data_IF_479608770296
#
_entry.id   IF_479608770296
#
_cell.length_a   1.000
_cell.length_b   1.000
_cell.length_c   1.000
_cell.angle_alpha   90.00
_cell.angle_beta   90.00
_cell.angle_gamma   90.00
#
_symmetry.space_group_name_H-M   'P 1'
#
loop_
_entity.id
_entity.type
_entity.pdbx_description
1 polymer ?
#
# COMPACT_ATOMS: atom_id res chain seq x y z
N UNK A 1 -25.86 1.30 1.88
CA UNK A 1 -24.64 1.33 3.03
C UNK A 1 -24.21 0.12 3.37
N UNK A 2 -23.05 -0.14 3.43
CA UNK A 2 -21.69 -1.17 3.85
C UNK A 2 -22.14 -1.34 5.72
N UNK A 3 -22.11 -2.25 6.31
CA UNK A 3 -22.07 -2.60 7.82
C UNK A 3 -20.32 -2.11 7.80
N UNK A 4 -20.23 -1.46 9.00
CA UNK A 4 -18.91 -1.26 9.87
C UNK A 4 -18.29 -2.24 9.87
N UNK A 5 -17.23 -2.55 9.91
CA UNK A 5 -16.50 -3.57 10.48
C UNK A 5 -15.13 -3.06 11.24
N UNK A 6 -15.05 -3.98 12.50
CA UNK A 6 -14.23 -3.83 13.37
C UNK A 6 -12.76 -4.39 13.07
N UNK A 7 -11.90 -3.33 12.89
CA UNK A 7 -10.41 -3.54 12.43
C UNK A 7 -9.67 -3.91 13.50
N UNK A 8 -9.59 -3.63 15.01
CA UNK A 8 -8.68 -3.63 16.22
C UNK A 8 -9.07 -2.96 17.65
N UNK A 9 -8.92 -3.43 18.36
CA UNK A 9 -8.98 -3.01 19.63
C UNK A 9 -10.61 -2.69 19.92
N UNK A 10 -11.09 -2.07 21.29
CA UNK A 10 -12.42 -1.73 21.79
C UNK A 10 -13.59 -1.88 20.68
N UNK A 11 -14.84 -2.52 20.96
CA UNK A 11 -15.66 -2.59 20.18
C UNK A 11 -16.18 -1.03 20.75
N UNK A 12 -16.07 -0.57 21.35
CA UNK A 12 -17.00 0.66 22.23
C UNK A 12 -16.47 1.94 21.36
N UNK A 13 -14.94 2.23 20.76
CA UNK A 13 -14.62 3.11 19.99
C UNK A 13 -14.92 2.96 18.78
N UNK A 14 -15.71 4.13 18.49
CA UNK A 14 -15.79 4.03 16.59
C UNK A 14 -14.75 4.32 16.00
N UNK A 15 -13.85 4.79 16.06
CA UNK A 15 -12.64 4.96 15.16
C UNK A 15 -11.59 3.49 14.95
N UNK A 16 -12.20 2.35 15.82
CA UNK A 16 -11.57 1.35 15.94
C UNK A 16 -12.46 0.61 14.48
N UNK A 17 -13.79 0.86 14.37
CA UNK A 17 -14.51 0.51 12.77
C UNK A 17 -14.43 1.49 11.39
N UNK A 18 -14.05 0.25 10.72
CA UNK A 18 -13.82 0.68 9.29
C UNK A 18 -15.38 0.28 8.25
N UNK A 19 -15.46 1.27 7.53
CA UNK A 19 -16.53 1.76 6.47
C UNK A 19 -15.75 0.61 5.48
N UNK A 20 -15.81 -0.41 4.57
CA UNK A 20 -15.57 -1.11 3.45
C UNK A 20 -16.60 -0.16 2.50
N UNK A 21 -15.44 -0.07 1.55
CA UNK A 21 -16.30 0.33 0.01
C UNK A 21 -16.89 -0.15 -0.85
N UNK A 22 -17.82 -0.87 -0.38
CA UNK A 22 -18.30 -2.19 -1.09
C UNK A 22 -19.16 -1.76 -2.60
N UNK A 23 -19.05 -0.30 -3.28
CA UNK A 23 -19.00 0.06 -4.83
C UNK A 23 -18.27 -0.47 -5.61
N UNK A 24 -17.24 -0.98 -4.98
CA UNK A 24 -16.06 -1.92 -6.08
C UNK A 24 -15.94 -3.20 -6.23
N UNK A 25 -17.04 -3.89 -5.41
CA UNK A 25 -17.18 -5.06 -5.28
C UNK A 25 -18.08 -6.01 -6.88
N UNK A 26 -18.53 -4.88 -7.89
CA UNK A 26 -19.14 -5.56 -9.25
C UNK A 26 -18.06 -5.42 -9.72
N UNK A 27 -17.69 -4.53 -9.65
CA UNK A 27 -15.89 -4.33 -10.86
C UNK A 27 -14.42 -4.95 -10.36
N UNK A 28 -14.77 -5.75 -9.18
CA UNK A 28 -13.61 -6.31 -8.56
C UNK A 28 -12.69 -6.98 -9.53
N UNK A 29 -12.38 -7.63 -10.21
CA UNK A 29 -11.81 -8.10 -11.37
C UNK A 29 -11.30 -7.34 -12.17
N UNK A 30 -12.12 -6.57 -12.65
CA UNK A 30 -11.45 -5.24 -13.79
C UNK A 30 -10.41 -4.39 -13.46
N UNK A 31 -11.01 -4.27 -11.82
CA UNK A 31 -10.31 -3.47 -11.19
C UNK A 31 -8.79 -3.91 -11.04
N UNK A 32 -8.57 -5.13 -10.06
CA UNK A 32 -7.52 -6.24 -10.38
C UNK A 32 -6.64 -6.13 -11.14
N UNK A 33 -7.10 -6.00 -12.49
CA UNK A 33 -6.57 -6.39 -13.61
C UNK A 33 -6.02 -4.72 -14.42
N UNK A 34 -6.80 -3.55 -14.26
CA UNK A 34 -6.51 -2.36 -14.01
C UNK A 34 -5.55 -1.46 -13.68
N UNK A 35 -5.22 -1.80 -12.03
CA UNK A 35 -4.49 -1.37 -11.41
C UNK A 35 -2.99 -2.36 -11.71
N UNK A 36 -2.73 -0.89 -12.50
CA UNK A 36 -1.24 -0.86 -13.32
C UNK A 36 -0.20 -1.62 -12.68
N UNK A 37 0.27 -2.70 -12.10
CA UNK A 37 0.85 -3.48 -11.18
C UNK A 37 1.97 -4.04 -11.64
N UNK A 38 1.55 -4.63 -12.87
CA UNK A 38 2.54 -4.94 -14.02
C UNK A 38 2.89 -3.96 -14.63
N UNK A 39 2.61 -3.18 -15.16
CA UNK A 39 3.00 -1.75 -15.77
C UNK A 39 3.94 -1.30 -14.94
N UNK A 40 3.76 -1.00 -13.55
CA UNK A 40 4.62 -0.15 -12.51
C UNK A 40 5.97 -1.09 -12.59
N UNK A 41 5.78 -3.36 -12.78
CA UNK A 41 6.37 -3.88 -12.02
C UNK A 41 7.33 -4.42 -13.76
N UNK A 42 6.73 -3.99 -14.59
CA UNK A 42 7.33 -3.97 -15.94
C UNK A 42 8.50 -2.48 -16.04
N UNK A 43 7.96 -1.57 -16.04
CA UNK A 43 8.59 -0.41 -15.75
C UNK A 43 9.91 -0.46 -14.76
N UNK A 44 9.99 -1.40 -13.81
CA UNK A 44 10.52 -0.95 -12.60
C UNK A 44 10.46 0.31 -11.72
N UNK A 45 9.34 1.02 -11.56
CA UNK A 45 8.66 1.96 -11.30
C UNK A 45 9.04 1.65 -9.54
N UNK A 46 8.48 0.26 -9.31
CA UNK A 46 8.41 -0.12 -7.95
C UNK A 46 9.82 -0.52 -6.93
N UNK A 47 10.15 0.04 -6.03
CA UNK A 47 11.63 -0.55 -5.41
C UNK A 47 11.11 -1.87 -4.41
N UNK A 48 11.95 -2.75 -4.64
CA UNK A 48 12.31 -3.66 -3.75
C UNK A 48 11.60 -3.88 -2.43
N UNK A 49 11.70 -3.01 -1.91
CA UNK A 49 11.03 -2.52 -0.50
C UNK A 49 9.57 -2.49 -0.30
N UNK A 50 9.37 -1.95 -1.73
CA UNK A 50 7.68 -1.33 -1.98
C UNK A 50 6.77 -2.91 -1.80
N UNK A 51 6.30 -3.87 -0.99
CA UNK A 51 5.55 -5.00 -1.14
C UNK A 51 4.31 -5.06 -0.59
N UNK A 52 3.19 -4.12 -0.41
CA UNK A 52 2.26 -3.73 -0.27
C UNK A 52 1.20 -4.01 -1.83
N UNK A 53 0.40 -4.97 -1.75
CA UNK A 53 -0.14 -5.28 -3.82
C UNK A 53 0.65 -5.78 -4.44
N UNK A 54 1.89 -6.21 -4.49
CA UNK A 54 2.49 -6.78 -5.50
C UNK A 54 2.50 -7.97 -5.09
N UNK A 55 2.51 -8.84 -6.70
CA UNK A 55 2.73 -10.42 -6.88
C UNK A 55 3.56 -11.19 -6.21
N UNK A 56 3.36 -12.07 -5.61
CA UNK A 56 4.58 -12.70 -4.93
C UNK A 56 5.64 -11.60 -3.34
N UNK A 57 4.79 -10.58 -3.00
CA UNK A 57 5.62 -10.14 -2.02
C UNK A 57 4.26 -9.88 -1.06
N UNK A 58 4.71 -10.31 0.34
CA UNK A 58 3.77 -10.21 1.64
C UNK A 58 4.48 -9.94 2.54
N UNK A 59 3.46 -9.03 3.55
CA UNK A 59 3.93 -8.38 4.81
C UNK A 59 4.85 -9.05 5.49
N UNK A 60 4.91 -10.16 5.42
CA UNK A 60 5.96 -11.19 5.98
C UNK A 60 7.22 -11.12 5.37
N UNK A 61 7.30 -11.08 4.21
CA UNK A 61 8.47 -10.94 3.19
C UNK A 61 9.16 -9.28 3.66
N UNK A 62 8.37 -8.47 3.51
CA UNK A 62 8.64 -7.19 4.39
C UNK A 62 9.69 -7.39 5.34
N UNK A 63 8.67 -7.57 6.72
CA UNK A 63 9.40 -7.79 7.72
C UNK A 63 10.70 -8.55 7.89
N UNK A 64 10.69 -9.65 7.14
CA UNK A 64 11.99 -10.43 7.33
C UNK A 64 13.36 -9.76 6.14
N UNK A 65 12.92 -8.69 5.33
CA UNK A 65 14.06 -7.88 4.66
C UNK A 65 14.10 -6.95 5.99
N UNK A 66 13.41 -6.55 6.53
CA UNK A 66 13.78 -5.43 7.38
C UNK A 66 14.69 -5.64 8.47
N UNK A 67 14.32 -6.91 9.03
CA UNK A 67 14.99 -8.11 10.22
C UNK A 67 16.30 -7.96 9.67
N UNK A 68 16.33 -8.22 8.60
CA UNK A 68 17.95 -8.38 7.35
C UNK A 68 18.50 -7.13 7.54
N UNK A 69 17.82 -6.34 7.37
CA UNK A 69 18.72 -5.10 7.04
C UNK A 69 18.95 -4.31 8.83
N UNK A 70 18.29 -4.55 9.62
CA UNK A 70 18.63 -4.75 11.18
C UNK A 70 19.77 -5.23 11.83
N UNK A 71 19.70 -6.64 11.56
CA UNK A 71 20.64 -7.45 11.62
C UNK A 71 22.02 -7.82 11.29
N UNK A 72 22.48 -6.83 9.52
CA UNK A 72 23.47 -6.30 8.73
C UNK A 72 24.34 -5.01 9.21
N UNK A 73 23.31 -4.44 9.37
CA UNK A 73 24.10 -2.90 10.43
C UNK A 73 24.32 -3.14 11.84
N UNK A 74 23.68 -4.06 12.39
CA UNK A 74 24.23 -4.35 14.14
C UNK A 74 25.60 -5.11 13.93
N UNK A 75 25.62 -6.47 12.99
CA UNK A 75 27.02 -7.26 13.08
C UNK A 75 28.09 -5.75 12.84
N UNK A 76 28.16 -5.03 11.74
CA UNK A 76 29.14 -3.83 11.33
C UNK A 76 29.26 -3.11 12.55
N UNK A 77 28.95 -3.14 13.67
CA UNK A 77 28.79 -2.23 14.62
C UNK A 77 28.26 -0.44 14.55
N UNK A 78 27.61 -0.52 13.43
CA UNK A 78 26.83 0.36 13.16
C UNK A 78 25.36 0.71 14.50
N UNK A 79 25.45 1.86 14.28
CA UNK A 79 23.83 2.45 15.17
C UNK A 79 22.42 2.45 14.47
N UNK A 80 21.63 2.06 14.58
CA UNK A 80 20.40 1.59 13.81
C UNK A 80 19.38 2.64 14.04
N UNK A 81 19.21 4.01 13.47
CA UNK A 81 18.09 4.43 13.60
C UNK A 81 16.84 4.37 12.57
N UNK A 82 15.88 3.94 12.80
CA UNK A 82 14.27 3.82 12.09
C UNK A 82 13.16 4.34 12.70
N UNK A 83 12.88 4.94 11.47
CA UNK A 83 11.65 6.07 11.57
C UNK A 83 10.85 4.63 11.14
N UNK A 84 9.45 5.52 12.21
CA UNK A 84 8.29 4.60 11.99
C UNK A 84 7.51 5.35 11.64
N UNK A 85 6.66 5.62 10.28
CA UNK A 85 5.68 6.23 9.67
C UNK A 85 4.46 5.65 9.54
N UNK A 86 3.42 6.05 10.39
CA UNK A 86 1.91 5.47 10.22
C UNK A 86 1.39 6.73 9.19
N UNK A 87 0.73 6.45 7.84
CA UNK A 87 0.21 7.40 7.01
C UNK A 87 -1.39 6.70 6.54
N UNK A 88 -2.43 7.35 6.55
CA UNK A 88 -3.60 7.50 5.73
C UNK A 88 -3.74 7.31 4.40
N UNK A 89 -3.28 6.86 3.34
CA UNK A 89 -2.57 6.87 2.16
C UNK A 89 -3.87 7.39 1.52
N UNK A 90 -5.30 6.91 1.90
CA UNK A 90 -6.41 6.90 0.82
C UNK A 90 -7.02 8.07 1.00
N UNK A 91 -6.65 9.51 1.61
CA UNK A 91 -7.60 10.75 1.88
C UNK A 91 -6.80 11.48 1.56
N UNK A 92 -5.86 11.41 1.66
CA UNK A 92 -4.53 12.57 0.82
C UNK A 92 -4.06 13.23 -0.52
N UNK A 93 -4.76 12.09 -0.93
CA UNK A 93 -4.32 12.32 -2.63
C UNK A 93 -5.52 13.33 -3.06
N UNK A 94 -4.67 14.27 -3.56
CA UNK A 94 -5.58 15.63 -4.24
C UNK A 94 -5.23 15.21 -5.43
N UNK A 95 -6.39 16.03 -6.47
CA UNK A 95 -6.90 15.68 -7.69
C UNK A 95 -5.77 15.83 -9.36
N UNK A 96 -5.15 17.51 -8.64
CA UNK A 96 -3.93 17.76 -9.11
C UNK A 96 -2.76 16.90 -9.20
N UNK A 97 -2.20 16.45 -7.69
CA UNK A 97 -0.79 15.72 -7.55
C UNK A 97 -1.23 14.40 -8.85
N UNK A 98 -2.29 13.71 -8.73
CA UNK A 98 -2.43 12.63 -9.40
C UNK A 98 -2.28 13.02 -11.41
N UNK A 99 -3.23 14.03 -11.71
CA UNK A 99 -2.63 14.24 -13.31
C UNK A 99 -1.16 14.79 -13.96
N UNK A 100 -0.54 15.41 -12.91
CA UNK A 100 0.32 15.41 -13.82
C UNK A 100 2.04 14.35 -14.26
N UNK A 101 1.52 13.75 -12.64
CA UNK A 101 2.64 12.65 -13.06
C UNK A 101 1.91 11.20 -14.06
N UNK A 102 0.93 11.31 -14.23
CA UNK A 102 0.03 10.46 -14.83
C UNK A 102 0.51 11.48 -16.61
N UNK A 103 1.26 11.47 -17.38
CA UNK A 103 1.18 11.58 -18.60
C UNK A 103 0.17 11.23 -19.36
N UNK A 104 -0.14 10.86 -20.77
CA UNK A 104 -1.29 11.22 -21.40
C UNK A 104 -1.57 9.19 -22.19
N UNK A 105 -1.41 8.59 -21.13
CA UNK A 105 -1.98 7.23 -20.69
C UNK A 105 -3.10 7.20 -20.42
N UNK A 106 -3.61 8.18 -20.30
CA UNK A 106 -4.93 7.79 -19.64
C UNK A 106 -5.82 8.56 -20.41
N UNK A 107 -6.16 8.59 -21.63
CA UNK A 107 -7.20 8.44 -22.95
C UNK A 107 -8.42 7.72 -22.69
N UNK A 108 -9.54 7.40 -22.01
CA UNK A 108 -10.63 6.41 -21.70
C UNK A 108 -11.29 6.66 -23.05
N UNK A 109 -11.42 6.08 -24.38
CA UNK A 109 -11.83 5.33 -25.00
C UNK A 109 -12.73 4.44 -24.80
#
# INVERSE_FOLDING_TARGET
>A
MGTPILRKGDLTVPANYCNPDLSLLPNHGAYRQRLGHKHLEHHVILTDSQHRNRERRTCESQFLLTLRVIALDLNDGDQINAVLLDGKSFRQVTSQATRHQAGPLWDPY
#
